data_IF_245312580830
#
_entry.id   IF_245312580830
#
_cell.length_a   1.000
_cell.length_b   1.000
_cell.length_c   1.000
_cell.angle_alpha   90.00
_cell.angle_beta   90.00
_cell.angle_gamma   90.00
#
_symmetry.space_group_name_H-M   'P 1'
#
loop_
_entity.id
_entity.type
_entity.pdbx_description
1 polymer ?
#
# COMPACT_ATOMS: atom_id res chain seq x y z
N UNK A 1 -2.98 -2.29 18.16
CA UNK A 1 -1.87 -2.68 19.03
C UNK A 1 -1.64 -2.15 20.37
N UNK A 2 -2.06 -0.52 19.75
CA UNK A 2 -1.83 0.08 21.08
C UNK A 2 -3.44 0.80 21.50
N UNK A 3 -4.31 0.03 21.19
CA UNK A 3 -5.75 0.20 21.80
C UNK A 3 -6.31 1.96 21.11
N UNK A 4 -5.48 2.20 20.25
CA UNK A 4 -6.07 3.49 19.20
C UNK A 4 -6.88 2.55 17.89
N UNK A 5 -7.99 3.13 17.67
CA UNK A 5 -8.79 3.28 16.39
C UNK A 5 -7.95 4.81 15.81
N UNK A 6 -7.53 4.11 14.16
CA UNK A 6 -6.72 4.97 13.29
C UNK A 6 -7.87 5.00 12.05
N UNK A 7 -8.75 6.24 11.97
CA UNK A 7 -9.63 6.42 10.81
C UNK A 7 -9.39 7.16 9.58
N UNK A 8 -7.80 7.42 9.97
CA UNK A 8 -7.13 8.64 8.86
C UNK A 8 -7.14 7.44 7.80
N UNK A 9 -6.87 6.26 7.81
CA UNK A 9 -5.53 5.55 6.78
C UNK A 9 -6.22 5.61 5.58
N UNK A 10 -7.62 5.48 4.98
CA UNK A 10 -8.00 5.60 4.11
C UNK A 10 -8.04 6.89 3.13
N UNK A 11 -7.83 8.03 4.36
CA UNK A 11 -7.98 9.57 3.50
C UNK A 11 -6.21 9.45 3.18
N UNK A 12 -5.47 9.05 3.91
CA UNK A 12 -4.04 9.16 3.81
C UNK A 12 -3.73 8.17 2.71
N UNK A 13 -4.38 7.71 2.34
CA UNK A 13 -3.66 6.40 1.15
C UNK A 13 -4.79 7.60 0.03
N UNK A 14 -5.37 7.76 0.05
CA UNK A 14 -6.28 8.38 -1.46
C UNK A 14 -5.58 9.96 -1.62
N UNK A 15 -4.78 10.51 -0.46
CA UNK A 15 -3.88 11.51 -0.83
C UNK A 15 -2.74 11.16 -1.05
N UNK A 16 -1.69 10.57 -0.53
CA UNK A 16 -0.56 10.44 -1.32
C UNK A 16 -1.06 9.35 -2.63
N UNK A 17 -2.13 8.78 -2.76
CA UNK A 17 -2.00 8.40 -4.36
C UNK A 17 -2.09 9.25 -5.40
N UNK A 18 -3.11 10.37 -4.99
CA UNK A 18 -3.57 11.39 -5.51
C UNK A 18 -2.53 11.86 -5.64
N UNK A 19 -1.35 12.56 -5.06
CA UNK A 19 0.01 13.48 -5.03
C UNK A 19 0.87 12.84 -5.90
N UNK A 20 1.52 11.46 -5.72
CA UNK A 20 1.95 10.49 -6.39
C UNK A 20 1.78 10.99 -7.64
N UNK A 21 0.46 10.21 -8.42
CA UNK A 21 0.08 10.32 -9.39
C UNK A 21 -0.03 11.95 -10.26
N UNK A 22 -0.24 13.03 -9.54
CA UNK A 22 -0.08 14.13 -9.46
C UNK A 22 1.22 14.62 -10.12
N UNK A 23 2.32 14.27 -9.41
CA UNK A 23 3.74 14.47 -9.51
C UNK A 23 4.43 13.98 -10.52
N UNK A 24 4.18 12.89 -10.95
CA UNK A 24 4.44 11.74 -11.72
C UNK A 24 3.37 12.17 -13.58
N UNK A 25 2.06 12.60 -13.03
CA UNK A 25 1.80 13.48 -14.82
C UNK A 25 1.88 14.66 -15.35
N UNK A 26 2.06 15.27 -14.23
CA UNK A 26 2.60 16.88 -14.25
C UNK A 26 3.51 17.56 -14.26
N UNK A 27 4.89 16.90 -13.58
CA UNK A 27 6.15 17.29 -13.09
C UNK A 27 6.93 16.10 -13.70
N UNK A 28 6.19 15.36 -14.67
CA UNK A 28 6.91 14.27 -15.20
C UNK A 28 7.95 13.68 -14.50
N UNK A 29 7.88 13.39 -12.99
CA UNK A 29 8.66 12.28 -12.42
C UNK A 29 9.21 10.99 -12.93
N UNK A 30 10.14 10.50 -12.50
CA UNK A 30 10.30 8.95 -12.96
C UNK A 30 9.33 8.84 -11.84
N UNK A 31 8.83 6.81 -12.23
CA UNK A 31 7.74 6.52 -11.41
C UNK A 31 8.80 6.19 -9.66
N UNK A 32 9.87 5.81 -9.88
CA UNK A 32 10.80 5.48 -8.49
C UNK A 32 10.26 7.05 -7.77
N UNK A 33 10.51 8.21 -8.52
CA UNK A 33 10.85 9.55 -7.50
C UNK A 33 9.40 9.44 -7.30
N UNK A 34 8.18 9.56 -7.57
CA UNK A 34 6.90 9.33 -7.60
C UNK A 34 6.78 8.71 -6.21
N UNK A 35 7.50 7.13 -6.45
CA UNK A 35 6.67 6.57 -5.40
C UNK A 35 7.60 6.37 -3.68
N UNK A 36 8.89 7.80 -4.18
CA UNK A 36 9.34 8.39 -3.02
C UNK A 36 8.80 9.42 -2.49
N UNK A 37 8.05 10.33 -3.64
CA UNK A 37 7.26 11.08 -2.78
C UNK A 37 5.87 10.72 -2.17
N UNK A 38 5.27 9.68 -2.66
CA UNK A 38 4.36 9.21 -1.48
C UNK A 38 4.45 8.75 -0.52
N UNK A 39 5.87 7.99 -0.23
CA UNK A 39 5.91 7.36 1.00
C UNK A 39 6.53 8.41 1.96
N UNK A 40 7.25 9.49 1.16
CA UNK A 40 8.00 10.37 2.18
C UNK A 40 6.32 11.71 3.00
N UNK A 41 5.30 11.62 2.12
CA UNK A 41 4.10 12.33 2.46
C UNK A 41 3.56 11.66 3.52
N UNK A 42 3.29 9.69 3.35
CA UNK A 42 3.10 8.96 4.36
C UNK A 42 3.71 9.25 5.32
N UNK A 43 4.55 9.30 5.65
CA UNK A 43 5.65 9.46 6.65
C UNK A 43 5.75 10.32 7.73
N UNK A 44 5.40 11.71 6.99
CA UNK A 44 4.99 12.85 7.61
C UNK A 44 4.15 12.97 8.29
N UNK A 45 2.72 12.61 7.79
CA UNK A 45 1.61 12.59 8.27
C UNK A 45 1.88 11.57 9.21
N UNK A 46 1.91 10.68 8.83
CA UNK A 46 2.10 9.09 10.20
C UNK A 46 2.74 10.19 11.53
N UNK A 47 3.82 10.76 11.34
CA UNK A 47 4.74 11.43 12.18
C UNK A 47 4.05 12.28 12.80
N UNK A 48 3.47 13.34 12.21
CA UNK A 48 2.57 14.47 12.50
C UNK A 48 1.51 13.88 13.29
N UNK A 49 0.86 12.95 12.86
CA UNK A 49 -0.87 12.25 13.98
C UNK A 49 0.12 11.39 15.01
N UNK A 50 1.08 11.15 14.94
CA UNK A 50 1.60 10.31 16.14
C UNK A 50 2.25 11.06 16.97
N UNK A 51 2.77 12.50 16.60
CA UNK A 51 3.16 13.27 17.60
C UNK A 51 1.83 14.09 18.41
N UNK A 52 0.86 14.41 17.63
CA UNK A 52 -0.47 14.47 18.33
C UNK A 52 -0.72 13.78 19.56
N UNK A 53 -0.62 12.45 19.45
CA UNK A 53 -1.34 11.73 20.48
C UNK A 53 -0.41 11.23 21.20
N UNK A 54 0.78 10.89 20.96
CA UNK A 54 1.80 10.84 21.97
C UNK A 54 2.53 11.90 23.00
N UNK A 55 2.79 13.39 22.43
CA UNK A 55 3.61 14.24 22.62
C UNK A 55 2.12 15.19 23.63
N UNK A 56 1.09 15.41 22.64
CA UNK A 56 -0.52 16.66 23.38
C UNK A 56 -1.09 15.95 23.69
N UNK A 57 -1.23 14.52 24.21
CA UNK A 57 -2.00 13.24 24.65
C UNK A 57 -3.39 13.25 23.75
N UNK A 58 -3.73 13.43 23.07
CA UNK A 58 -4.71 13.55 22.37
C UNK A 58 -5.63 12.40 21.81
N UNK A 59 -6.45 11.95 22.46
CA UNK A 59 -7.44 10.62 21.92
C UNK A 59 -7.03 10.42 20.36
N UNK A 60 -6.30 8.75 20.02
CA UNK A 60 -6.21 8.73 18.87
C UNK A 60 -7.58 8.49 17.89
N UNK A 61 -8.58 8.35 18.43
CA UNK A 61 -9.52 8.34 17.70
C UNK A 61 -10.09 10.13 17.21
N UNK A 62 -10.16 11.27 18.21
CA UNK A 62 -9.66 12.67 17.74
C UNK A 62 -9.06 13.03 16.46
N UNK A 63 -7.30 12.33 16.97
CA UNK A 63 -6.30 13.27 15.88
C UNK A 63 -6.74 12.57 14.78
N UNK A 64 -6.93 11.28 14.48
CA UNK A 64 -7.15 10.48 13.21
C UNK A 64 -8.56 10.80 12.64
N UNK A 65 -9.88 11.24 13.49
CA UNK A 65 -11.02 11.94 12.64
C UNK A 65 -11.14 12.91 11.67
N UNK A 66 -10.01 13.92 12.94
CA UNK A 66 -9.48 15.58 12.31
C UNK A 66 -8.85 14.81 11.11
N UNK A 67 -7.86 14.21 11.27
CA UNK A 67 -6.95 13.49 10.18
C UNK A 67 -7.84 13.05 8.87
N UNK A 68 -8.90 12.84 9.01
CA UNK A 68 -9.40 12.08 8.03
C UNK A 68 -10.33 13.26 7.37
N UNK A 69 -10.38 14.10 7.67
CA UNK A 69 -11.26 15.42 6.93
C UNK A 69 -10.10 16.18 6.25
N UNK A 70 -8.88 16.54 6.94
CA UNK A 70 -7.35 17.29 7.00
C UNK A 70 -7.26 16.47 5.47
N UNK A 71 -7.26 15.59 5.54
CA UNK A 71 -6.18 14.46 4.40
C UNK A 71 -6.84 14.64 3.24
N UNK A 72 -8.09 14.34 2.83
CA UNK A 72 -9.01 14.17 2.27
C UNK A 72 -9.21 15.76 1.37
N UNK A 73 -9.30 16.40 2.55
CA UNK A 73 -9.47 17.88 1.79
C UNK A 73 -7.99 18.55 1.16
N UNK A 74 -6.99 17.79 1.57
CA UNK A 74 -5.52 18.30 0.95
C UNK A 74 -5.74 17.56 -0.36
N UNK A 75 -6.07 16.48 -0.31
CA UNK A 75 -5.94 15.79 -1.45
C UNK A 75 -6.86 16.52 -2.58
N UNK A 76 -7.62 16.54 -2.26
CA UNK A 76 -9.04 17.45 -3.69
C UNK A 76 -8.12 18.67 -3.97
N UNK A 77 -7.98 19.34 -2.52
CA UNK A 77 -7.24 20.86 -3.09
C UNK A 77 -5.68 21.08 -3.71
N UNK A 78 -4.77 20.05 -3.74
CA UNK A 78 -3.59 19.46 -4.40
C UNK A 78 -4.35 19.54 -5.75
N UNK A 79 -4.79 18.00 -5.86
CA UNK A 79 -5.27 17.88 -7.74
C UNK A 79 -6.41 18.97 -8.29
N UNK A 80 -6.53 19.70 -7.60
CA UNK A 80 -7.41 21.16 -8.08
C UNK A 80 -9.07 19.96 -8.23
N UNK A 81 -9.11 19.24 -7.53
CA UNK A 81 -10.48 18.38 -7.37
C UNK A 81 -10.59 17.32 -8.81
N UNK A 82 -9.93 17.56 -9.61
CA UNK A 82 -9.49 17.05 -11.32
C UNK A 82 -8.91 15.28 -11.09
N UNK A 83 -9.49 14.55 -11.42
CA UNK A 83 -9.04 13.16 -11.36
C UNK A 83 -7.69 12.89 -11.91
N UNK A 84 -6.59 12.53 -11.85
CA UNK A 84 -5.55 12.61 -12.18
C UNK A 84 -5.24 11.92 -13.79
N UNK A 85 -4.72 12.31 -14.50
CA UNK A 85 -4.18 12.37 -15.99
C UNK A 85 -3.49 10.80 -15.49
N UNK A 86 -3.88 9.97 -17.25
CA UNK A 86 -3.07 9.04 -17.34
C UNK A 86 -1.58 9.10 -16.94
N UNK A 87 -1.80 8.15 -15.99
CA UNK A 87 -0.17 7.95 -15.48
C UNK A 87 0.63 7.32 -16.92
N UNK A 88 2.14 7.70 -16.90
CA UNK A 88 2.90 6.91 -17.62
C UNK A 88 2.50 5.47 -18.15
N UNK A 89 3.05 5.04 -19.08
CA UNK A 89 2.76 3.61 -19.09
C UNK A 89 3.90 2.62 -18.46
N UNK A 90 4.86 3.12 -18.11
CA UNK A 90 6.32 2.08 -17.31
C UNK A 90 5.38 2.16 -15.57
N UNK A 91 4.79 3.38 -15.16
CA UNK A 91 4.07 3.00 -14.21
C UNK A 91 2.52 2.55 -14.11
N UNK A 92 1.54 2.59 -15.19
CA UNK A 92 0.36 1.83 -15.38
C UNK A 92 0.97 -0.02 -15.22
N UNK A 93 2.12 -0.54 -16.27
CA UNK A 93 2.66 -1.21 -15.98
C UNK A 93 2.95 -1.86 -15.07
N UNK A 94 4.00 -1.36 -14.38
CA UNK A 94 4.10 -1.73 -12.95
C UNK A 94 3.17 -2.24 -12.33
N UNK A 95 1.81 -1.03 -12.10
CA UNK A 95 1.01 -1.26 -11.48
C UNK A 95 0.03 -2.31 -11.75
N UNK A 96 0.10 -3.03 -12.67
CA UNK A 96 -1.38 -4.07 -13.06
C UNK A 96 0.17 -5.38 -14.03
N UNK A 97 1.31 -5.26 -13.63
CA UNK A 97 1.95 -6.73 -14.11
C UNK A 97 1.20 -7.47 -12.77
N UNK A 98 1.50 -8.44 -14.01
CA UNK A 98 1.00 -10.08 -12.84
C UNK A 98 2.15 -11.04 -13.34
N UNK A 99 2.99 -11.14 -12.10
CA UNK A 99 4.12 -11.96 -12.89
C UNK A 99 3.71 -13.70 -13.23
N UNK A 100 2.05 -13.50 -12.41
CA UNK A 100 1.79 -15.11 -12.81
C UNK A 100 1.54 -15.44 -14.52
N UNK A 101 0.91 -14.74 -14.75
CA UNK A 101 0.88 -14.05 -16.16
C UNK A 101 1.78 -14.42 -17.18
N UNK A 102 2.85 -13.88 -17.00
CA UNK A 102 4.09 -14.00 -17.63
C UNK A 102 4.49 -15.21 -16.84
N UNK A 103 4.88 -16.04 -16.29
CA UNK A 103 5.33 -16.94 -15.96
C UNK A 103 4.43 -18.28 -17.24
N UNK A 104 3.07 -18.47 -17.41
CA UNK A 104 2.60 -18.69 -17.84
C UNK A 104 2.93 -18.49 -19.78
N UNK A 105 2.72 -17.69 -20.08
CA UNK A 105 3.20 -17.23 -21.21
C UNK A 105 4.66 -18.07 -21.62
N UNK A 106 5.61 -17.66 -20.97
CA UNK A 106 6.68 -18.66 -21.23
C UNK A 106 6.69 -20.00 -21.07
N UNK A 107 5.83 -20.27 -20.18
CA UNK A 107 6.00 -22.09 -19.98
C UNK A 107 4.69 -22.47 -21.48
N UNK A 108 3.60 -21.70 -21.95
CA UNK A 108 2.67 -22.13 -23.42
C UNK A 108 4.14 -21.92 -24.63
N UNK A 109 5.15 -21.25 -24.76
CA UNK A 109 5.77 -21.05 -25.88
C UNK A 109 7.17 -22.35 -25.88
N UNK A 110 7.10 -22.64 -24.72
CA UNK A 110 8.31 -23.55 -24.08
C UNK A 110 7.87 -25.14 -24.48
N UNK A 111 8.13 -25.79 -25.35
CA UNK A 111 7.45 -27.35 -25.78
C UNK A 111 7.69 -28.43 -24.93
N UNK A 112 7.11 -28.15 -23.71
CA UNK A 112 6.88 -28.99 -22.90
C UNK A 112 5.72 -29.90 -22.82
N UNK A 113 5.27 -30.63 -23.80
CA UNK A 113 4.81 -31.83 -24.08
C UNK A 113 4.08 -32.80 -22.90
N UNK A 114 3.01 -33.18 -22.44
CA UNK A 114 2.67 -34.19 -21.51
C UNK A 114 2.32 -33.58 -20.11
N UNK A 115 3.24 -33.84 -19.44
CA UNK A 115 2.74 -33.55 -17.55
C UNK A 115 2.19 -31.95 -17.77
N UNK A 116 3.19 -30.80 -18.26
CA UNK A 116 2.51 -29.92 -17.95
C UNK A 116 1.66 -29.44 -18.78
N UNK A 117 1.33 -30.12 -19.80
CA UNK A 117 -0.33 -29.51 -20.24
C UNK A 117 -1.34 -30.07 -19.39
N UNK A 118 -0.89 -31.17 -19.07
CA UNK A 118 -2.17 -31.98 -17.98
C UNK A 118 -2.30 -30.99 -16.75
N UNK A 119 -1.23 -30.42 -15.88
CA UNK A 119 -1.07 -29.69 -15.36
C UNK A 119 -1.53 -28.21 -15.23
N UNK A 120 -1.09 -27.49 -16.77
CA UNK A 120 -1.78 -26.52 -16.68
C UNK A 120 -3.11 -26.05 -17.18
N UNK A 121 -3.88 -28.03 -17.74
CA UNK A 121 -5.17 -27.35 -17.75
C UNK A 121 -6.01 -27.84 -16.39
N UNK A 122 -5.41 -28.47 -15.36
CA UNK A 122 -5.93 -28.44 -13.82
C UNK A 122 -5.54 -27.89 -13.27
N UNK A 123 -4.80 -26.70 -13.32
CA UNK A 123 -4.29 -25.21 -12.99
C UNK A 123 -5.49 -24.27 -13.33
N UNK A 124 -5.51 -24.38 -14.75
CA UNK A 124 -6.73 -23.19 -16.05
C UNK A 124 -7.99 -23.05 -15.18
N UNK A 125 -9.00 -24.12 -15.09
CA UNK A 125 -10.02 -24.38 -14.72
C UNK A 125 -10.38 -23.36 -13.34
N UNK A 126 -9.75 -23.71 -12.63
CA UNK A 126 -10.61 -22.18 -11.43
C UNK A 126 -9.01 -21.85 -10.75
N UNK A 127 -8.16 -22.16 -10.15
CA UNK A 127 -7.07 -21.76 -9.23
C UNK A 127 -6.11 -20.42 -9.90
N UNK A 128 -6.11 -20.71 -11.70
CA UNK A 128 -5.75 -19.72 -12.57
C UNK A 128 -6.60 -18.51 -12.05
N UNK A 129 -7.52 -18.65 -12.37
CA UNK A 129 -8.51 -17.12 -11.95
C UNK A 129 -8.80 -16.36 -10.91
N UNK A 130 -8.18 -17.38 -10.52
CA UNK A 130 -7.78 -16.52 -8.55
C UNK A 130 -6.27 -16.00 -8.70
N UNK A 131 -5.65 -16.47 -8.78
CA UNK A 131 -4.18 -16.20 -9.61
C UNK A 131 -4.40 -15.25 -10.22
N UNK A 132 -5.20 -14.75 -11.29
CA UNK A 132 -4.87 -13.84 -12.39
C UNK A 132 -5.50 -12.34 -11.76
N UNK A 133 -5.99 -12.35 -10.46
CA UNK A 133 -6.90 -11.24 -9.86
C UNK A 133 -5.49 -11.11 -8.72
N UNK A 134 -4.46 -11.76 -8.77
CA UNK A 134 -2.80 -11.04 -8.01
C UNK A 134 -2.26 -10.04 -8.62
N UNK A 135 -2.79 -9.03 -8.38
CA UNK A 135 -1.84 -7.88 -8.78
C UNK A 135 -0.38 -7.68 -8.31
N UNK A 136 0.63 -6.76 -8.94
CA UNK A 136 1.90 -7.17 -8.08
C UNK A 136 1.47 -5.95 -6.60
N UNK A 137 0.67 -5.08 -6.69
CA UNK A 137 0.27 -4.22 -5.90
C UNK A 137 -0.41 -5.41 -4.65
N UNK A 138 -0.84 -6.27 -4.83
CA UNK A 138 -1.04 -7.34 -3.57
C UNK A 138 0.05 -7.98 -3.01
N UNK A 139 0.87 -8.50 -3.66
CA UNK A 139 1.80 -9.25 -3.47
C UNK A 139 3.39 -8.30 -2.76
N UNK A 140 3.06 -6.90 -2.83
CA UNK A 140 3.92 -5.94 -2.51
C UNK A 140 3.25 -5.76 -0.71
N UNK A 141 2.24 -5.67 -0.77
CA UNK A 141 1.26 -5.47 0.36
C UNK A 141 1.38 -6.76 1.20
N UNK A 142 1.40 -8.17 1.11
CA UNK A 142 1.60 -9.32 1.73
C UNK A 142 3.17 -9.28 2.17
N UNK A 143 4.09 -9.04 0.90
CA UNK A 143 5.34 -9.17 2.14
C UNK A 143 6.02 -7.78 2.89
N UNK A 144 5.03 -6.60 2.54
CA UNK A 144 5.09 -5.55 3.42
C UNK A 144 4.95 -6.13 4.82
N UNK A 145 3.27 -6.78 4.96
CA UNK A 145 2.83 -6.86 6.42
C UNK A 145 4.03 -8.39 6.94
N UNK A 146 4.41 -9.17 5.73
CA UNK A 146 5.08 -10.07 6.53
C UNK A 146 6.45 -9.36 7.25
N UNK A 147 6.94 -8.37 6.68
CA UNK A 147 7.81 -7.92 7.03
C UNK A 147 7.76 -6.84 8.69
N UNK A 148 6.48 -6.51 8.46
CA UNK A 148 6.07 -5.59 9.39
C UNK A 148 5.77 -6.64 10.61
N UNK A 149 5.23 -7.99 10.49
CA UNK A 149 4.93 -8.52 11.31
C UNK A 149 5.93 -9.39 12.09
N UNK A 150 7.26 -9.58 10.84
CA UNK A 150 8.89 -10.28 11.47
C UNK A 150 9.23 -9.33 12.21
N UNK A 151 9.32 -7.94 12.46
CA UNK A 151 9.72 -6.76 13.01
C UNK A 151 9.18 -6.71 14.23
N UNK A 152 7.88 -6.53 14.27
CA UNK A 152 6.87 -6.78 15.59
C UNK A 152 7.01 -7.71 16.41
N UNK A 153 7.21 -8.83 15.67
CA UNK A 153 7.49 -9.97 16.81
C UNK A 153 8.93 -10.18 17.52
N UNK A 154 9.60 -9.82 16.35
CA UNK A 154 11.03 -10.46 17.36
C UNK A 154 11.85 -9.16 17.69
N UNK A 155 11.90 -7.58 17.46
CA UNK A 155 12.08 -6.76 17.63
C UNK A 155 11.74 -6.25 19.71
N UNK A 156 12.96 -4.94 20.09
CA UNK A 156 12.34 -4.36 21.03
C UNK A 156 11.35 -3.42 20.61
N UNK A 157 11.02 -2.75 19.71
CA UNK A 157 10.20 -2.07 19.33
C UNK A 157 8.68 -2.79 19.07
N UNK A 158 8.61 -3.96 18.36
CA UNK A 158 7.69 -4.80 19.01
C UNK A 158 6.91 -5.07 20.52
N UNK A 159 7.40 -5.55 21.02
CA UNK A 159 7.59 -5.47 22.37
C UNK A 159 7.06 -4.30 23.33
N UNK A 160 7.90 -2.78 23.04
CA UNK A 160 6.87 -1.87 23.78
C UNK A 160 5.76 -1.28 23.13
N UNK A 161 5.59 -1.63 21.82
CA UNK A 161 4.01 -1.05 21.33
C UNK A 161 3.31 -2.37 22.39
N UNK A 162 3.79 -3.91 22.41
CA UNK A 162 2.67 -4.57 23.19
C UNK A 162 2.23 -3.88 24.60
N UNK A 163 3.49 -3.28 24.79
CA UNK A 163 3.47 -3.40 26.50
C UNK A 163 2.82 -1.96 26.87
N UNK A 164 2.72 -0.85 25.64
CA UNK A 164 1.65 -0.18 25.19
C UNK A 164 0.10 -0.34 25.54
N UNK A 165 -0.13 -1.26 24.88
CA UNK A 165 -1.34 -1.55 24.36
C UNK A 165 -2.00 -2.18 25.36
N UNK A 166 -1.00 -2.57 26.28
CA UNK A 166 -1.18 -3.85 27.40
C UNK A 166 -1.83 -2.91 28.90
N UNK A 167 -1.34 -2.21 28.88
CA UNK A 167 -1.26 -1.04 30.04
C UNK A 167 -1.60 -0.03 29.63
N UNK A 168 -3.01 0.32 29.00
CA UNK A 168 -3.77 1.44 28.70
C UNK A 168 -4.41 2.15 29.91
N UNK A 169 -4.12 1.65 31.29
CA UNK A 169 -4.53 2.07 32.21
C UNK A 169 -3.46 2.41 32.88
N UNK A 170 -2.10 2.27 32.90
CA UNK A 170 -1.38 2.37 34.11
C UNK A 170 -0.50 3.68 33.48
#
# INVERSE_FOLDING_TARGET
ITSGIDLSVGSVMGMTAALTGYVCSFWGFPPWMAILTGLSIGLLVGAFQGVLVAYFGMPAFIATLAGLSIWRGTGHLSTGAQATPKLPIDFDTFGRFNPFLNIRNEFKEGNLEGFWATFGNFVDSNWLNFFRTFQMSMLIFILFFLILSIIIANTRYGRYIYAIGSNALG
#
